data_IF_445284006882
#
_entry.id   IF_445284006882
#
_cell.length_a   1.000
_cell.length_b   1.000
_cell.length_c   1.000
_cell.angle_alpha   90.00
_cell.angle_beta   90.00
_cell.angle_gamma   90.00
#
_symmetry.space_group_name_H-M   'P 1'
#
loop_
_entity.id
_entity.type
_entity.pdbx_description
1 polymer ?
#
# COMPACT_ATOMS: atom_id res chain seq x y z
N UNK A 1 -13.54 19.41 -12.21
CA UNK A 1 -14.47 18.07 -11.39
C UNK A 1 -15.55 19.53 -10.68
N UNK A 2 -16.99 19.05 -11.20
CA UNK A 2 -18.07 19.46 -10.59
C UNK A 2 -19.04 17.95 -9.98
N UNK A 3 -19.80 18.72 -8.86
CA UNK A 3 -20.98 17.48 -8.71
C UNK A 3 -22.48 18.37 -8.49
N UNK A 4 -23.56 17.65 -8.10
CA UNK A 4 -24.82 18.38 -7.99
C UNK A 4 -25.29 17.46 -6.60
N UNK A 5 -25.53 18.08 -5.60
CA UNK A 5 -25.97 17.96 -4.22
C UNK A 5 -27.97 16.82 -5.00
N UNK A 6 -28.22 17.68 -5.68
CA UNK A 6 -29.84 17.12 -6.17
C UNK A 6 -29.83 16.99 -7.42
N UNK A 7 -30.94 16.53 -7.94
CA UNK A 7 -31.33 16.57 -9.30
C UNK A 7 -31.89 18.18 -9.59
N UNK A 8 -30.93 18.60 -10.72
CA UNK A 8 -31.57 20.12 -10.98
C UNK A 8 -30.76 21.22 -10.32
N UNK A 9 -30.11 21.24 -9.03
CA UNK A 9 -29.01 21.94 -8.39
C UNK A 9 -28.35 22.93 -9.10
N UNK A 10 -27.44 23.65 -8.41
CA UNK A 10 -26.77 24.18 -8.80
C UNK A 10 -25.28 23.28 -9.03
N UNK A 11 -24.23 23.25 -9.88
CA UNK A 11 -23.11 22.36 -10.16
C UNK A 11 -22.48 22.94 -9.04
N UNK A 12 -21.65 22.69 -8.22
CA UNK A 12 -20.87 23.03 -7.08
C UNK A 12 -19.14 21.74 -7.04
N UNK A 13 -18.09 22.80 -6.89
CA UNK A 13 -16.92 22.35 -6.96
C UNK A 13 -17.03 21.45 -5.87
N UNK A 14 -16.33 20.25 -6.22
CA UNK A 14 -15.94 19.21 -4.69
C UNK A 14 -14.64 19.65 -3.89
N UNK A 15 -14.34 19.24 -2.86
CA UNK A 15 -13.41 19.51 -2.51
C UNK A 15 -12.64 17.63 -2.47
N UNK A 16 -11.53 17.94 -2.92
CA UNK A 16 -10.40 16.70 -3.01
C UNK A 16 -9.43 16.87 -1.70
N UNK A 17 -8.84 15.63 -1.54
CA UNK A 17 -8.02 15.13 -0.55
C UNK A 17 -7.37 13.94 -1.36
N UNK A 18 -5.80 13.56 -0.42
CA UNK A 18 -5.01 13.33 -1.27
C UNK A 18 -4.06 12.49 -0.35
N UNK A 19 -3.74 11.25 -0.37
CA UNK A 19 -2.86 10.57 0.75
C UNK A 19 -2.12 9.33 0.00
N UNK A 20 -0.71 9.38 0.31
CA UNK A 20 -0.54 8.01 -0.13
C UNK A 20 -0.98 6.72 0.85
N UNK A 21 -1.38 5.80 -0.04
CA UNK A 21 -1.54 4.84 1.06
C UNK A 21 -0.05 3.01 0.75
N UNK A 22 0.70 4.16 0.02
CA UNK A 22 2.08 4.21 0.97
C UNK A 22 2.67 4.38 -0.37
N UNK A 23 4.30 4.69 0.10
CA UNK A 23 5.35 5.12 -1.23
C UNK A 23 5.99 3.89 -1.77
N UNK A 24 5.93 2.70 -2.29
CA UNK A 24 6.24 1.31 -2.77
C UNK A 24 7.72 1.35 -2.48
N UNK A 25 8.34 2.17 -3.24
CA UNK A 25 9.88 2.23 -2.94
C UNK A 25 10.38 2.04 -1.79
N UNK A 26 9.65 3.02 -0.55
CA UNK A 26 9.93 2.80 0.65
C UNK A 26 9.00 2.06 1.18
N UNK A 27 8.33 1.54 1.06
CA UNK A 27 7.55 0.22 1.89
C UNK A 27 8.61 -1.43 1.62
N UNK A 28 8.77 -0.98 0.63
CA UNK A 28 9.43 -2.49 0.15
C UNK A 28 11.10 -2.58 0.73
N UNK A 29 11.64 -1.01 1.18
CA UNK A 29 13.06 -1.16 2.01
C UNK A 29 12.71 -1.18 3.47
N UNK A 30 11.60 -0.48 4.17
CA UNK A 30 11.06 -1.47 5.22
C UNK A 30 10.91 -2.43 5.28
N UNK A 31 10.37 -2.95 4.65
CA UNK A 31 10.32 -4.72 4.99
C UNK A 31 11.48 -5.40 5.03
N UNK A 32 12.60 -5.18 3.88
CA UNK A 32 13.53 -5.70 3.94
C UNK A 32 14.64 -5.65 5.19
N UNK A 33 14.57 -4.35 5.84
CA UNK A 33 15.25 -3.94 7.01
C UNK A 33 14.77 -4.40 7.89
N UNK A 34 13.34 -4.40 8.37
CA UNK A 34 13.10 -4.49 10.00
C UNK A 34 12.53 -6.37 9.55
N UNK A 35 12.48 -7.25 8.23
CA UNK A 35 12.13 -8.14 8.52
C UNK A 35 13.38 -9.21 7.84
N UNK A 36 14.68 -8.64 8.01
CA UNK A 36 15.92 -9.55 7.55
C UNK A 36 16.34 -10.15 8.94
N UNK A 37 17.03 -11.46 8.55
CA UNK A 37 17.79 -12.72 9.36
C UNK A 37 19.15 -12.91 9.16
N UNK A 38 19.45 -13.14 9.82
CA UNK A 38 21.20 -13.23 10.48
C UNK A 38 21.68 -13.93 9.71
N UNK A 39 20.97 -14.54 8.82
CA UNK A 39 21.15 -15.57 7.45
C UNK A 39 21.24 -14.72 5.87
N UNK A 40 20.52 -13.48 6.22
CA UNK A 40 20.19 -12.58 4.95
C UNK A 40 18.79 -13.12 4.55
N UNK A 41 18.48 -14.07 4.84
CA UNK A 41 16.68 -13.86 4.49
C UNK A 41 16.04 -13.00 4.57
N UNK A 42 14.84 -12.70 4.17
CA UNK A 42 13.67 -11.56 4.81
C UNK A 42 12.69 -12.70 5.00
N UNK A 43 11.99 -12.51 5.96
CA UNK A 43 10.62 -13.05 6.53
C UNK A 43 9.57 -12.46 5.82
N UNK A 44 8.40 -12.81 5.12
CA UNK A 44 7.29 -12.42 4.24
C UNK A 44 6.19 -11.89 5.44
N UNK A 45 5.90 -10.67 6.01
CA UNK A 45 5.03 -10.53 6.32
C UNK A 45 3.74 -11.41 6.29
N UNK A 46 2.87 -11.56 7.27
CA UNK A 46 1.77 -12.15 7.08
C UNK A 46 0.97 -11.63 6.22
N UNK A 47 0.59 -10.58 6.01
CA UNK A 47 -0.35 -9.79 5.52
C UNK A 47 0.43 -10.14 4.09
N UNK A 48 1.41 -10.32 3.52
CA UNK A 48 1.74 -10.32 2.36
C UNK A 48 1.81 -11.84 1.76
N UNK A 49 2.00 -12.93 2.64
CA UNK A 49 2.08 -14.27 1.97
C UNK A 49 0.95 -14.78 1.23
N UNK A 50 -0.26 -14.45 1.75
CA UNK A 50 -1.40 -14.46 0.08
C UNK A 50 -1.27 -13.95 -1.43
N UNK A 51 -0.26 -13.00 -1.54
CA UNK A 51 -0.09 -12.62 -2.44
C UNK A 51 1.68 -12.70 -2.76
N UNK A 52 2.05 -13.43 -2.04
CA UNK A 52 3.81 -14.24 -2.92
C UNK A 52 3.34 -15.87 -2.71
N UNK A 53 1.93 -16.31 -3.09
CA UNK A 53 2.12 -17.73 -3.48
C UNK A 53 2.24 -18.75 -1.86
N UNK A 54 2.28 -18.11 -0.61
CA UNK A 54 2.19 -18.89 0.53
C UNK A 54 3.56 -18.32 0.49
N UNK A 55 4.72 -18.10 -0.14
CA UNK A 55 5.82 -17.85 0.66
C UNK A 55 6.32 -17.32 2.01
N UNK A 56 6.65 -17.94 2.75
CA UNK A 56 6.84 -17.42 4.43
C UNK A 56 8.36 -16.63 4.35
N UNK A 57 9.02 -16.86 3.15
CA UNK A 57 10.75 -15.95 3.40
C UNK A 57 11.24 -16.02 2.25
N UNK A 58 12.60 -15.12 1.81
CA UNK A 58 12.69 -14.79 0.52
C UNK A 58 14.20 -14.98 1.05
N UNK A 59 14.62 -15.67 0.14
CA UNK A 59 15.90 -16.60 0.33
C UNK A 59 17.14 -15.92 -0.66
N UNK A 60 18.16 -15.77 -0.27
CA UNK A 60 19.52 -15.61 -1.16
C UNK A 60 19.77 -16.28 -2.57
#
# INVERSE_FOLDING_TARGET
LRYRRQRGARPEHPHTLNGSGLALPRTLIAVLENYQQPDGSVVVPEALRPYMGGAEAITP
#
